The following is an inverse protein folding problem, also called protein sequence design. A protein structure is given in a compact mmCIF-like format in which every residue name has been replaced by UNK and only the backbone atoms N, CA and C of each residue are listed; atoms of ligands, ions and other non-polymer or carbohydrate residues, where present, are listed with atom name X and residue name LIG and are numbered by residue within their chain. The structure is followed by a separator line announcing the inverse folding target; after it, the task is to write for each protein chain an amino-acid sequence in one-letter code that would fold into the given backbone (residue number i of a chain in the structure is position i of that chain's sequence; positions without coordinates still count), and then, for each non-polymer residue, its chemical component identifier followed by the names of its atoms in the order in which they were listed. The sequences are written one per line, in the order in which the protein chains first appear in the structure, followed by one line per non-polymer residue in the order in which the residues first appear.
data_IF_912188799266
#
_entry.id   IF_912188799266
#
_cell.length_a   1.000
_cell.length_b   1.000
_cell.length_c   1.000
_cell.angle_alpha   90.00
_cell.angle_beta   90.00
_cell.angle_gamma   90.00
#
_symmetry.space_group_name_H-M   'P 1'
#
loop_
_entity.id
_entity.type
_entity.pdbx_description
1 polymer ?
#
# COMPACT_ATOMS: atom_id res chain seq x y z
N UNK A 1 3.58 -4.92 -13.08
CA UNK A 1 3.79 -3.28 -12.69
C UNK A 1 3.73 -1.95 -13.45
N UNK A 2 3.05 -1.54 -12.15
CA UNK A 2 2.18 -0.19 -12.51
C UNK A 2 2.96 0.99 -11.65
N UNK A 3 3.09 1.94 -12.26
CA UNK A 3 3.47 2.75 -13.54
C UNK A 3 4.21 2.22 -14.36
N UNK A 4 4.54 1.81 -15.75
CA UNK A 4 5.38 1.43 -16.56
C UNK A 4 6.93 1.83 -16.17
N UNK A 5 6.95 3.12 -15.97
CA UNK A 5 8.42 3.36 -16.28
C UNK A 5 8.92 3.05 -14.69
N UNK A 6 8.08 2.28 -13.42
CA UNK A 6 8.60 1.65 -12.59
C UNK A 6 9.25 0.42 -12.75
N UNK A 7 9.01 -0.16 -13.46
CA UNK A 7 9.84 -1.26 -14.51
C UNK A 7 11.45 -1.17 -14.45
N UNK A 8 11.73 -0.03 -14.88
CA UNK A 8 13.29 -0.15 -15.16
C UNK A 8 13.88 0.48 -13.94
N UNK A 9 13.57 0.63 -12.44
CA UNK A 9 14.14 1.08 -11.75
C UNK A 9 14.73 -0.33 -11.03
N UNK A 10 15.74 -0.21 -10.15
CA UNK A 10 16.58 -1.79 -9.31
C UNK A 10 15.45 -2.02 -8.56
N UNK A 11 15.50 -3.75 -8.75
CA UNK A 11 14.47 -4.32 -7.38
C UNK A 11 14.96 -4.98 -6.31
N UNK A 12 14.56 -5.02 -5.38
CA UNK A 12 15.17 -5.00 -3.87
C UNK A 12 14.77 -6.33 -3.43
N UNK A 13 13.75 -7.24 -4.36
CA UNK A 13 13.08 -8.14 -3.51
C UNK A 13 11.41 -7.87 -3.24
N UNK A 14 11.40 -9.09 -2.77
CA UNK A 14 9.40 -9.16 -2.33
C UNK A 14 9.75 -8.40 -0.88
N UNK A 15 9.04 -7.81 -0.65
CA UNK A 15 8.98 -6.91 0.42
C UNK A 15 9.01 -7.41 1.88
N UNK A 16 8.58 -8.74 1.72
CA UNK A 16 8.59 -9.75 3.40
C UNK A 16 9.82 -10.35 3.45
N UNK A 17 10.55 -10.26 2.30
CA UNK A 17 12.05 -11.30 2.40
C UNK A 17 13.46 -10.28 1.66
N UNK A 18 12.96 -9.13 2.63
CA UNK A 18 13.95 -8.16 2.15
C UNK A 18 15.68 -8.06 2.73
N UNK A 19 16.59 -7.67 1.83
CA UNK A 19 17.93 -7.75 2.20
C UNK A 19 18.22 -6.56 2.63
N UNK A 20 18.96 -6.20 3.95
CA UNK A 20 19.55 -5.11 4.73
C UNK A 20 20.53 -4.29 3.46
N UNK A 21 21.67 -5.20 3.40
CA UNK A 21 22.30 -5.34 1.81
C UNK A 21 21.51 -4.57 0.62
N UNK A 22 20.67 -5.35 0.49
CA UNK A 22 20.08 -4.99 -1.55
C UNK A 22 19.92 -3.39 -1.11
N UNK A 23 19.26 -3.40 0.23
CA UNK A 23 18.49 -1.68 0.05
C UNK A 23 19.09 -0.97 0.27
N UNK A 24 20.73 -0.75 1.20
CA UNK A 24 21.66 0.04 1.44
C UNK A 24 22.75 0.38 0.60
N UNK A 25 22.75 -0.91 -0.37
CA UNK A 25 23.36 -0.44 -1.68
C UNK A 25 22.72 0.33 -2.45
N UNK A 26 21.63 0.37 -2.79
CA UNK A 26 21.18 1.78 -3.25
C UNK A 26 21.20 3.26 -2.64
N UNK A 27 21.50 3.34 -1.71
CA UNK A 27 21.99 4.61 -0.68
C UNK A 27 20.63 5.46 -0.75
N UNK A 28 19.80 4.63 -0.57
CA UNK A 28 18.59 5.42 -0.20
C UNK A 28 18.70 6.96 1.02
N UNK A 29 17.89 7.76 0.20
CA UNK A 29 17.62 9.11 1.27
C UNK A 29 16.36 8.54 2.43
N UNK A 30 15.56 7.78 2.31
CA UNK A 30 14.45 7.38 2.80
C UNK A 30 13.93 6.23 2.31
N UNK A 31 13.03 5.44 3.30
CA UNK A 31 12.33 3.73 2.73
C UNK A 31 10.98 4.17 3.41
N UNK A 32 10.35 4.19 2.62
CA UNK A 32 8.91 3.52 2.78
C UNK A 32 8.51 2.24 2.80
N UNK A 33 8.12 1.89 3.82
CA UNK A 33 7.53 0.36 4.45
C UNK A 33 6.58 0.63 4.92
N UNK A 34 5.64 -0.75 4.92
CA UNK A 34 4.48 -1.26 5.45
C UNK A 34 4.72 -2.02 6.65
N UNK A 35 3.84 -2.19 7.44
CA UNK A 35 3.75 -2.64 8.66
C UNK A 35 4.12 -4.18 8.37
N UNK A 36 3.72 -4.73 7.21
CA UNK A 36 3.82 -5.86 6.31
C UNK A 36 5.51 -5.89 6.24
N UNK A 37 6.06 -5.38 5.86
CA UNK A 37 7.86 -5.07 5.24
C UNK A 37 8.78 -6.19 6.49
N UNK A 38 9.14 -7.10 6.00
CA UNK A 38 10.30 -7.60 6.63
C UNK A 38 11.18 -8.31 5.99
N UNK A 39 12.14 -9.31 7.03
CA UNK A 39 12.16 -10.03 8.02
C UNK A 39 12.43 -8.58 9.44
N UNK A 40 11.90 -8.73 10.68
CA UNK A 40 11.96 -8.05 11.57
C UNK A 40 13.51 -7.18 11.75
N UNK A 41 14.49 -8.33 11.65
CA UNK A 41 15.65 -8.32 11.85
C UNK A 41 16.49 -7.12 10.98
N UNK A 42 16.25 -7.34 9.76
CA UNK A 42 16.34 -6.19 8.64
C UNK A 42 15.79 -5.61 8.86
N UNK A 43 14.61 -5.19 8.90
CA UNK A 43 14.31 -3.87 9.28
C UNK A 43 14.91 -2.54 10.52
N UNK A 44 15.41 -4.07 11.88
CA UNK A 44 16.49 -3.31 12.55
C UNK A 44 17.72 -2.78 11.75
N UNK A 45 18.06 -3.74 11.07
CA UNK A 45 19.81 -3.20 10.47
C UNK A 45 19.33 -1.92 9.94
N UNK A 46 18.36 -1.62 9.24
CA UNK A 46 18.12 -0.84 8.23
C UNK A 46 17.79 0.81 9.37
N UNK A 47 17.15 0.74 10.31
CA UNK A 47 17.72 1.36 11.31
C UNK A 47 19.05 1.65 11.91
N UNK A 48 19.48 0.94 12.46
CA UNK A 48 20.95 1.17 12.93
C UNK A 48 22.07 1.45 12.25
N UNK A 49 21.69 1.34 10.26
CA UNK A 49 22.56 2.15 9.48
C UNK A 49 22.22 3.40 9.30
N UNK A 50 20.86 3.95 10.27
CA UNK A 50 20.83 5.90 9.96
C UNK A 50 19.94 6.00 8.87
N UNK A 51 19.36 4.96 8.49
CA UNK A 51 18.72 5.18 6.76
C UNK A 51 17.12 5.90 8.01
N UNK A 52 16.33 6.71 7.50
CA UNK A 52 15.04 7.16 7.63
C UNK A 52 14.27 6.03 6.94
N UNK A 53 13.64 5.58 7.95
CA UNK A 53 12.59 4.51 7.74
C UNK A 53 11.18 5.39 8.05
N UNK A 54 10.08 5.79 7.32
CA UNK A 54 8.42 5.59 7.29
C UNK A 54 8.38 4.49 7.19
N UNK A 55 7.43 3.86 8.43
CA UNK A 55 6.82 3.07 8.51
C UNK A 55 5.12 3.36 8.25
N UNK A 56 4.62 2.83 7.47
CA UNK A 56 3.08 2.98 7.48
C UNK A 56 1.96 1.78 7.77
N UNK A 57 1.33 1.74 8.06
CA UNK A 57 0.08 0.70 8.56
C UNK A 57 -0.60 -0.33 7.33
N UNK A 58 -0.92 -1.42 7.31
CA UNK A 58 -1.23 -2.19 6.05
C UNK A 58 -2.98 -2.02 6.85
N UNK A 59 -3.69 -1.20 7.31
CA UNK A 59 -4.76 -1.10 7.28
C UNK A 59 -5.91 -1.15 5.84
N UNK A 60 -6.54 -1.98 5.37
CA UNK A 60 -7.14 -1.71 4.21
C UNK A 60 -8.50 -0.54 4.27
N UNK A 61 -8.25 0.54 4.55
CA UNK A 61 -9.83 1.61 4.82
C UNK A 61 -8.77 2.71 4.40
N UNK A 62 -10.26 3.55 4.03
CA UNK A 62 -9.71 4.62 2.96
C UNK A 62 -8.71 5.81 4.04
N UNK A 63 -9.17 6.07 4.99
CA UNK A 63 -8.26 7.04 5.93
C UNK A 63 -6.98 6.09 6.19
N UNK A 64 -6.74 4.93 5.87
CA UNK A 64 -5.32 4.59 5.64
C UNK A 64 -4.76 5.24 4.59
N UNK A 65 -5.40 4.91 3.37
CA UNK A 65 -4.79 5.05 1.92
C UNK A 65 -4.68 6.72 1.99
N UNK A 66 -5.51 7.68 2.21
CA UNK A 66 -5.11 8.87 2.57
C UNK A 66 -4.01 9.60 3.40
N UNK A 67 -3.47 9.05 4.70
CA UNK A 67 -2.66 8.41 5.46
C UNK A 67 -1.65 8.46 4.71
N UNK A 68 -1.13 7.53 3.82
CA UNK A 68 -0.36 6.78 3.10
C UNK A 68 -0.10 8.14 1.81
N UNK A 69 -0.88 8.36 1.38
CA UNK A 69 -0.76 9.68 0.28
C UNK A 69 0.31 10.52 1.16
N UNK A 70 -0.85 11.46 2.19
CA UNK A 70 -0.15 12.43 2.56
C UNK A 70 1.32 11.80 2.79
N UNK A 71 2.10 10.78 3.44
CA UNK A 71 2.83 10.53 4.51
C UNK A 71 4.03 10.53 3.19
N UNK A 72 3.83 9.66 1.85
CA UNK A 72 4.32 9.71 1.23
C UNK A 72 5.00 11.37 0.35
N UNK A 73 3.77 11.79 -0.02
CA UNK A 73 3.93 13.34 -0.06
C UNK A 73 5.15 14.49 0.40
N UNK A 74 4.99 14.02 1.82
CA UNK A 74 5.44 15.00 2.64
C UNK A 74 6.78 13.90 2.36
N UNK A 75 7.35 12.78 2.14
CA UNK A 75 8.71 12.37 2.24
C UNK A 75 9.07 12.63 1.34
N UNK A 76 8.60 13.18 -0.01
CA UNK A 76 9.47 13.17 -1.64
C UNK A 76 8.96 14.93 -1.28
N UNK A 77 8.88 15.01 -0.68
CA UNK A 77 8.62 16.69 -0.93
C UNK A 77 7.61 17.58 -2.52
N UNK A 78 6.51 16.44 -1.61
CA UNK A 78 5.28 17.32 -2.79
C UNK A 78 3.42 17.28 -2.51
N UNK A 79 4.03 18.09 -1.25
CA UNK A 79 2.66 18.59 -0.36
C UNK A 79 1.73 18.88 -0.94
N UNK A 80 1.83 20.00 -1.91
CA UNK A 80 0.52 20.21 -2.76
C UNK A 80 0.20 19.54 -3.71
N UNK A 81 0.83 18.59 -4.15
CA UNK A 81 0.11 17.41 -5.12
C UNK A 81 -0.35 16.31 -4.01
N UNK A 82 -0.08 16.11 -3.11
CA UNK A 82 -0.88 15.36 -1.98
C UNK A 82 -1.57 15.53 -1.56
N UNK A 83 -1.95 16.63 -1.26
CA UNK A 83 -3.69 17.14 -1.09
C UNK A 83 -4.60 17.16 -1.98
N UNK A 84 -3.70 17.77 -3.34
CA UNK A 84 -4.92 17.34 -4.62
C UNK A 84 -5.36 15.96 -4.75
N UNK A 85 -4.38 14.56 -5.18
CA UNK A 85 -4.24 13.77 -4.87
C UNK A 85 -5.80 13.30 -3.86
N UNK A 86 -5.86 13.55 -2.80
CA UNK A 86 -6.14 13.75 -1.68
C UNK A 86 -8.04 14.38 -1.46
N UNK A 87 -8.09 15.34 -2.47
CA UNK A 87 -8.97 15.92 -2.57
C UNK A 87 -9.68 15.47 -3.50
N UNK A 88 -9.04 14.77 -5.05
CA UNK A 88 -9.69 13.94 -5.80
C UNK A 88 -9.98 12.80 -5.01
N UNK A 89 -9.72 11.84 -4.63
CA UNK A 89 -9.85 10.67 -4.05
C UNK A 89 -10.73 10.48 -2.99
N UNK A 90 -10.66 11.40 -2.53
CA UNK A 90 -11.66 11.80 -1.37
C UNK A 90 -13.27 11.71 -2.29
N UNK A 91 -13.33 12.95 -3.21
CA UNK A 91 -14.52 12.59 -3.98
C UNK A 91 -14.97 11.49 -5.02
N UNK A 92 -14.06 10.89 -5.54
CA UNK A 92 -14.36 9.24 -5.94
C UNK A 92 -15.00 8.40 -5.02
N UNK A 93 -14.77 8.52 -3.96
CA UNK A 93 -14.84 7.53 -2.69
C UNK A 93 -16.46 8.04 -2.68
N UNK A 94 -16.41 9.06 -1.87
CA UNK A 94 -18.00 9.80 -1.98
C UNK A 94 -18.62 9.13 -2.84
N UNK A 95 -18.31 9.00 -4.22
CA UNK A 95 -19.33 8.87 -5.32
C UNK A 95 -19.60 7.29 -5.70
N UNK A 96 -18.31 6.60 -5.04
CA UNK A 96 -18.59 5.38 -5.26
C UNK A 96 -19.38 4.86 -3.93
N UNK A 97 -19.42 5.21 -3.24
CA UNK A 97 -20.05 5.15 -1.82
C UNK A 97 -21.54 5.78 -2.12
N UNK A 98 -22.12 6.31 -2.95
CA UNK A 98 -23.48 6.99 -3.29
C UNK A 98 -24.20 5.46 -4.00
N UNK A 99 -22.92 5.28 -5.00
CA UNK A 99 -23.78 4.06 -5.88
C UNK A 99 -24.25 2.99 -5.19
N UNK A 100 -22.97 2.78 -4.18
CA UNK A 100 -23.10 1.29 -3.37
C UNK A 100 -24.73 1.50 -2.73
N UNK A 101 -24.77 2.76 -2.18
CA UNK A 101 -26.13 2.80 -1.19
C UNK A 101 -27.36 2.73 -2.31
N UNK A 102 -27.32 3.10 -3.28
CA UNK A 102 -28.29 3.02 -4.38
C UNK A 102 -28.20 1.63 -4.91
N UNK A 103 -27.80 0.95 -5.01
CA UNK A 103 -27.53 -0.45 -5.51
C UNK A 103 -28.06 -1.45 -4.30
N UNK A 104 -27.87 -1.21 -2.81
CA UNK A 104 -28.31 -1.73 -1.58
C UNK A 104 -29.76 -1.54 -1.26
N UNK A 105 -30.55 -0.16 -1.60
CA UNK A 105 -31.44 -0.81 -1.68
C UNK A 105 -32.61 -1.07 -2.71
N UNK A 106 -31.88 -1.78 -3.61
CA UNK A 106 -32.79 -2.55 -4.58
C UNK A 106 -32.35 -3.99 -3.99
N UNK A 107 -33.33 -4.72 -3.11
CA UNK A 107 -33.53 -5.80 -2.68
C UNK A 107 -32.58 -7.25 -2.63
N UNK A 108 -31.91 -7.18 -3.13
CA UNK A 108 -30.68 -8.41 -3.66
C UNK A 108 -29.29 -8.52 -2.98
N UNK A 109 -29.42 -9.03 -1.60
CA UNK A 109 -27.92 -8.76 -1.44
C UNK A 109 -27.25 -10.24 -2.01
N UNK A 110 -26.22 -9.57 -3.15
CA UNK A 110 -25.63 -10.75 -3.83
C UNK A 110 -24.62 -11.74 -2.73
N UNK A 111 -24.83 -12.69 -2.72
CA UNK A 111 -23.73 -14.24 -2.45
C UNK A 111 -22.63 -13.70 -3.15
N UNK A 112 -21.32 -13.32 -2.56
CA UNK A 112 -20.19 -13.30 -3.38
C UNK A 112 -18.78 -14.40 -2.77
N UNK A 113 -18.47 -15.21 -3.87
CA UNK A 113 -17.17 -16.01 -3.60
C UNK A 113 -15.95 -15.30 -3.68
N UNK A 114 -15.28 -15.31 -3.01
CA UNK A 114 -13.99 -14.19 -3.88
C UNK A 114 -12.94 -15.96 -3.46
N UNK A 115 -12.24 -16.32 -4.41
CA UNK A 115 -11.27 -17.20 -4.61
C UNK A 115 -10.08 -16.61 -5.36
N UNK A 116 -8.94 -17.05 -3.78
CA UNK A 116 -7.53 -16.48 -4.53
C UNK A 116 -7.20 -17.82 -4.77
N UNK A 117 -6.44 -18.18 -5.72
CA UNK A 117 -5.43 -19.31 -6.29
C UNK A 117 -4.08 -18.91 -6.50
N UNK A 118 -2.87 -19.50 -5.59
CA UNK A 118 -1.44 -19.31 -5.85
C UNK A 118 -1.14 -20.46 -5.91
N UNK A 119 -0.04 -20.30 -6.91
CA UNK A 119 0.85 -22.10 -6.96
C UNK A 119 0.62 -23.48 -6.44
N UNK A 120 -1.20 -23.31 -6.79
CA UNK A 120 -1.55 -24.65 -7.29
C UNK A 120 -2.83 -24.98 -5.75
N UNK A 121 -2.48 -24.23 -5.16
CA UNK A 121 -3.54 -24.34 -3.71
C UNK A 121 -4.55 -23.26 -3.81
N UNK A 122 -6.00 -23.38 -3.29
CA UNK A 122 -6.88 -22.62 -3.59
C UNK A 122 -7.20 -22.26 -2.05
N UNK A 123 -7.41 -20.98 -1.97
CA UNK A 123 -7.54 -20.44 -0.75
C UNK A 123 -8.90 -19.56 -1.10
N UNK A 124 -10.12 -20.03 -0.32
CA UNK A 124 -11.49 -19.46 -0.22
C UNK A 124 -11.73 -18.34 1.16
N UNK A 125 -11.70 -17.42 0.75
CA UNK A 125 -12.55 -16.49 1.94
C UNK A 125 -14.14 -16.18 1.65
N UNK A 126 -15.00 -16.81 2.59
CA UNK A 126 -16.59 -16.42 2.44
C UNK A 126 -16.24 -15.35 3.89
N UNK A 127 -17.05 -14.44 3.78
CA UNK A 127 -17.46 -12.99 4.77
C UNK A 127 -18.79 -13.80 5.30
N UNK A 128 -19.00 -14.18 6.39
CA UNK A 128 -20.20 -14.43 7.53
C UNK A 128 -21.11 -13.18 7.38
#
# INVERSE_FOLDING_TARGET
MFPTEATKLAKIGYMRQLSAEGVLALRPSSVLLTSEAGPPAVIAQLRAAGVPLELMNADHSFAELIYKVRTIARVVDRVAQGEKLEEQLSLEWDKAKAVVRTAQNAQQKAKVLFILSHSGSAQVSGAK
#
